data_IF_664280734797
#
_entry.id   IF_664280734797
#
_cell.length_a   1.000
_cell.length_b   1.000
_cell.length_c   1.000
_cell.angle_alpha   90.00
_cell.angle_beta   90.00
_cell.angle_gamma   90.00
#
_symmetry.space_group_name_H-M   'P 1'
#
loop_
_entity.id
_entity.type
_entity.pdbx_description
1 polymer ?
#
# COMPACT_ATOMS: atom_id res chain seq x y z
N UNK A 1 -0.46 30.35 -1.57
CA UNK A 1 0.49 30.24 -0.70
C UNK A 1 1.55 29.91 -1.64
N UNK A 2 3.03 29.86 -0.92
CA UNK A 2 4.73 29.04 -1.88
C UNK A 2 4.06 27.81 -1.17
N UNK A 3 3.98 26.92 -1.46
CA UNK A 3 4.00 25.35 -0.70
C UNK A 3 5.45 24.60 -1.49
N UNK A 4 5.92 23.95 -0.50
CA UNK A 4 6.55 23.03 -1.03
C UNK A 4 6.83 21.30 -0.43
N UNK A 5 6.55 20.43 -1.33
CA UNK A 5 6.25 19.36 -1.25
C UNK A 5 7.37 17.92 -1.55
N UNK A 6 7.66 17.58 -0.43
CA UNK A 6 8.68 16.55 -0.07
C UNK A 6 8.45 15.39 -1.02
N UNK A 7 9.66 14.78 -1.59
CA UNK A 7 9.09 13.80 -2.29
C UNK A 7 10.61 13.02 -2.93
N UNK A 8 9.94 11.64 -2.69
CA UNK A 8 10.91 10.88 -3.25
C UNK A 8 11.65 11.25 -4.75
N UNK A 9 12.55 10.04 -5.19
CA UNK A 9 13.21 10.90 -6.94
C UNK A 9 12.31 9.47 -7.64
N UNK A 10 11.34 8.38 -7.61
CA UNK A 10 10.66 7.28 -7.76
C UNK A 10 9.95 8.39 -8.90
N UNK A 11 9.69 7.37 -9.99
CA UNK A 11 8.90 8.11 -11.36
C UNK A 11 7.51 8.16 -10.48
N UNK A 12 6.82 7.01 -9.61
CA UNK A 12 5.67 6.76 -8.97
C UNK A 12 5.62 8.58 -8.05
N UNK A 13 6.73 8.57 -7.02
CA UNK A 13 6.61 9.36 -5.76
C UNK A 13 6.46 10.58 -6.81
N UNK A 14 7.41 10.88 -7.73
CA UNK A 14 7.00 12.18 -8.64
C UNK A 14 5.87 12.53 -9.49
N UNK A 15 5.25 11.51 -9.87
CA UNK A 15 4.02 11.07 -10.53
C UNK A 15 2.98 11.91 -9.69
N UNK A 16 2.92 11.23 -8.17
CA UNK A 16 2.01 11.00 -7.07
C UNK A 16 2.24 12.95 -6.59
N UNK A 17 3.60 13.38 -6.35
CA UNK A 17 3.69 14.73 -5.99
C UNK A 17 3.29 15.68 -6.82
N UNK A 18 3.80 15.52 -8.13
CA UNK A 18 3.15 16.47 -9.36
C UNK A 18 1.47 16.22 -9.22
N UNK A 19 0.90 15.31 -9.20
CA UNK A 19 -0.27 15.17 -9.13
C UNK A 19 -0.95 16.26 -8.20
N UNK A 20 -0.28 16.06 -7.00
CA UNK A 20 -1.04 17.07 -5.79
C UNK A 20 -0.29 18.13 -6.49
N UNK A 21 0.18 18.93 -6.61
CA UNK A 21 1.04 20.57 -7.10
C UNK A 21 0.08 20.49 -8.12
N UNK A 22 -0.43 19.79 -9.02
CA UNK A 22 -1.28 20.67 -9.67
C UNK A 22 -2.63 20.81 -9.74
N UNK A 23 -3.37 19.95 -8.62
CA UNK A 23 -3.93 20.24 -7.49
C UNK A 23 -4.52 21.59 -6.98
N UNK A 24 -3.03 21.53 -6.00
CA UNK A 24 -2.75 22.64 -5.12
C UNK A 24 -2.86 24.03 -6.20
N UNK A 25 -2.42 23.99 -7.57
CA UNK A 25 -2.15 24.97 -8.50
C UNK A 25 -2.99 25.31 -8.94
N UNK A 26 -4.30 24.23 -8.96
CA UNK A 26 -5.65 24.93 -9.69
C UNK A 26 -6.53 25.82 -8.63
N UNK A 27 -5.74 25.68 -7.07
CA UNK A 27 -6.28 26.84 -6.08
C UNK A 27 -5.23 27.53 -6.19
N UNK A 28 -4.87 28.31 -6.70
CA UNK A 28 -3.86 29.43 -6.51
C UNK A 28 -2.79 29.52 -5.51
N UNK A 29 -2.14 27.84 -5.31
CA UNK A 29 -1.00 28.08 -4.71
C UNK A 29 0.22 27.91 -5.58
N UNK A 30 1.08 28.18 -5.35
CA UNK A 30 2.38 28.00 -5.78
C UNK A 30 3.24 26.45 -5.18
N UNK A 31 3.88 26.31 -5.91
CA UNK A 31 4.30 24.87 -5.50
C UNK A 31 5.57 24.28 -6.18
N UNK A 32 6.01 24.05 -5.11
CA UNK A 32 7.94 23.20 -5.92
C UNK A 32 8.05 22.11 -5.10
N UNK A 33 8.52 20.85 -5.61
CA UNK A 33 8.40 19.99 -5.16
C UNK A 33 10.52 19.53 -4.67
N UNK A 34 10.58 19.58 -3.80
CA UNK A 34 11.69 18.76 -3.03
C UNK A 34 11.71 17.50 -3.07
N UNK A 35 12.88 16.81 -4.11
CA UNK A 35 13.55 15.44 -4.12
C UNK A 35 14.60 15.24 -2.75
N UNK A 36 13.39 14.35 -2.20
CA UNK A 36 14.59 13.95 -0.64
C UNK A 36 14.86 12.29 -0.95
N UNK A 37 16.48 11.94 -1.07
CA UNK A 37 17.16 10.71 -1.14
C UNK A 37 16.86 9.96 -0.28
N UNK A 38 16.29 9.14 0.01
CA UNK A 38 15.96 8.26 1.16
C UNK A 38 16.94 7.04 1.65
N UNK A 39 16.63 6.43 2.47
CA UNK A 39 17.79 5.22 3.05
C UNK A 39 17.08 4.28 2.19
N UNK A 40 15.84 3.93 2.00
CA UNK A 40 15.47 2.91 1.29
C UNK A 40 15.70 2.77 -0.56
N UNK A 41 15.73 4.59 -0.94
CA UNK A 41 16.56 4.43 -2.39
C UNK A 41 17.69 4.07 -2.51
N UNK A 42 18.30 3.94 -1.64
CA UNK A 42 19.64 3.72 -1.20
C UNK A 42 19.95 2.44 -1.38
N UNK A 43 19.20 1.84 -0.44
CA UNK A 43 19.16 0.05 -0.09
C UNK A 43 18.15 -0.97 -0.91
N UNK A 44 17.94 -0.66 -2.54
CA UNK A 44 17.04 -1.09 -3.24
C UNK A 44 18.04 -2.28 -3.88
N UNK A 45 18.83 -2.73 -3.88
CA UNK A 45 20.16 -3.41 -4.15
C UNK A 45 20.57 -4.33 -2.81
N UNK A 46 20.27 -3.99 -1.78
CA UNK A 46 20.41 -4.93 -0.85
C UNK A 46 19.11 -6.35 0.06
N UNK A 47 19.40 -6.95 0.68
CA UNK A 47 18.16 -8.00 0.69
C UNK A 47 17.81 -7.82 1.82
N UNK A 48 16.16 -7.68 2.66
CA UNK A 48 15.65 -7.45 3.72
C UNK A 48 16.42 -7.54 4.89
N UNK A 49 16.73 -9.01 4.83
CA UNK A 49 17.56 -9.50 6.15
C UNK A 49 18.77 -8.92 6.70
N UNK A 50 19.13 -7.84 5.43
CA UNK A 50 19.84 -7.17 5.84
C UNK A 50 19.90 -5.74 5.95
N UNK A 51 18.61 -5.01 5.63
CA UNK A 51 18.01 -3.72 6.11
C UNK A 51 17.35 -4.17 7.16
N UNK A 52 16.84 -5.19 7.24
CA UNK A 52 16.41 -5.07 8.56
C UNK A 52 17.09 -4.78 10.23
N UNK A 53 18.43 -5.60 9.56
CA UNK A 53 19.34 -5.18 10.73
C UNK A 53 19.56 -4.23 11.03
N UNK A 54 20.05 -2.90 10.06
CA UNK A 54 20.28 -1.50 9.81
C UNK A 54 19.85 -0.57 10.35
N UNK A 55 18.25 -0.81 10.02
CA UNK A 55 17.50 0.17 10.16
C UNK A 55 16.27 0.18 11.21
N UNK A 56 15.94 -1.25 11.73
CA UNK A 56 14.95 -1.71 12.30
C UNK A 56 13.27 -1.25 10.88
N UNK A 57 11.91 -2.18 11.47
CA UNK A 57 11.17 -2.09 10.06
C UNK A 57 10.46 -0.76 10.23
N UNK A 58 10.77 0.12 10.75
CA UNK A 58 9.68 1.71 10.76
C UNK A 58 10.71 2.84 10.18
N UNK A 59 10.23 3.26 8.80
CA UNK A 59 10.23 5.03 8.37
C UNK A 59 11.71 4.77 7.49
N UNK A 60 11.92 3.00 6.73
CA UNK A 60 13.02 3.11 5.82
C UNK A 60 13.14 4.61 4.84
N UNK A 61 11.49 4.97 4.04
CA UNK A 61 11.20 5.75 2.96
C UNK A 61 10.71 6.75 3.59
N UNK A 62 10.34 6.51 4.97
CA UNK A 62 9.85 8.25 5.76
C UNK A 62 10.24 9.05 6.18
N UNK A 63 11.27 8.61 6.41
CA UNK A 63 11.97 9.24 7.81
C UNK A 63 12.78 10.58 7.47
N UNK A 64 13.77 10.41 6.14
CA UNK A 64 14.40 11.99 5.32
C UNK A 64 13.61 12.41 5.35
N UNK A 65 12.29 12.32 4.76
CA UNK A 65 11.04 12.88 4.56
C UNK A 65 10.58 14.11 5.56
N UNK A 66 9.91 13.38 7.16
CA UNK A 66 9.74 13.65 7.99
C UNK A 66 10.62 14.52 8.62
N UNK A 67 11.97 14.76 8.44
CA UNK A 67 12.95 15.11 8.94
C UNK A 67 12.83 16.71 8.81
N UNK A 68 12.59 16.36 6.83
CA UNK A 68 12.52 17.33 6.10
C UNK A 68 11.06 18.50 6.15
N UNK A 69 9.93 17.89 6.80
CA UNK A 69 9.09 18.20 7.45
C UNK A 69 9.01 19.01 8.66
N UNK A 70 9.75 18.33 9.67
CA UNK A 70 9.97 19.22 10.88
C UNK A 70 10.63 20.33 11.11
N UNK A 71 12.18 19.97 10.08
CA UNK A 71 13.09 21.46 10.11
C UNK A 71 12.57 22.41 8.91
N UNK A 72 11.08 22.30 8.64
CA UNK A 72 10.78 23.05 7.24
C UNK A 72 10.97 23.77 6.15
N UNK A 73 11.64 22.35 6.15
CA UNK A 73 12.44 22.48 4.59
C UNK A 73 11.04 21.90 3.43
N UNK A 74 10.02 21.61 4.26
CA UNK A 74 8.89 20.98 2.88
C UNK A 74 7.77 21.46 4.14
N UNK A 75 6.27 21.57 3.41
CA UNK A 75 5.38 22.17 4.13
C UNK A 75 4.31 20.82 3.91
N UNK A 76 4.19 19.79 3.68
CA UNK A 76 3.69 18.62 2.97
C UNK A 76 4.41 17.84 2.17
N UNK A 77 4.31 16.45 2.19
CA UNK A 77 4.56 15.05 1.92
C UNK A 77 3.96 14.15 1.13
N UNK A 78 3.77 13.64 0.25
CA UNK A 78 2.20 12.75 -0.68
C UNK A 78 3.42 11.36 -0.63
N UNK A 79 2.56 10.45 -0.20
CA UNK A 79 2.92 9.12 0.26
C UNK A 79 1.93 8.32 -0.61
N UNK A 80 2.40 7.04 -1.01
CA UNK A 80 1.33 5.98 -1.09
C UNK A 80 0.71 5.22 0.25
N UNK A 81 -0.40 5.57 0.70
CA UNK A 81 -0.67 5.63 1.95
C UNK A 81 -0.35 3.92 2.82
N UNK A 82 -0.45 3.00 2.28
CA UNK A 82 0.22 1.74 2.38
C UNK A 82 1.47 1.26 2.82
N UNK A 83 2.26 2.73 2.45
CA UNK A 83 3.71 2.91 2.92
C UNK A 83 4.05 3.40 3.97
N UNK A 84 2.80 4.41 4.50
CA UNK A 84 2.97 4.33 5.64
C UNK A 84 2.73 4.36 7.52
N UNK A 85 3.16 4.02 8.51
CA UNK A 85 2.89 3.07 9.29
C UNK A 85 1.35 3.83 10.09
N UNK A 86 1.17 2.35 10.28
CA UNK A 86 -0.33 2.92 10.86
C UNK A 86 -0.53 3.64 11.75
N UNK A 87 0.49 4.41 12.81
CA UNK A 87 1.01 5.36 13.85
C UNK A 87 1.51 6.13 13.10
N UNK A 88 1.10 7.56 13.04
CA UNK A 88 2.38 8.24 12.51
C UNK A 88 3.09 8.79 13.65
N UNK A 89 4.63 9.64 13.96
CA UNK A 89 5.34 9.73 14.70
C UNK A 89 4.63 10.80 14.88
N UNK A 90 4.62 11.52 16.58
CA UNK A 90 4.55 12.59 16.96
C UNK A 90 6.17 13.91 15.83
N UNK A 91 6.12 14.96 15.17
CA UNK A 91 4.65 15.89 15.50
C UNK A 91 3.77 15.61 13.89
N UNK A 92 3.52 14.73 13.27
CA UNK A 92 2.98 14.65 11.73
C UNK A 92 1.78 14.24 12.20
N UNK A 93 0.99 14.59 11.11
CA UNK A 93 -0.83 14.02 11.21
C UNK A 93 -0.96 13.23 9.36
N UNK A 94 -1.84 12.76 9.45
CA UNK A 94 -2.40 12.87 7.79
C UNK A 94 -3.34 13.89 7.26
N UNK A 95 -2.96 15.16 6.98
CA UNK A 95 -3.70 15.76 7.05
C UNK A 95 -5.10 15.90 5.74
N UNK A 96 -5.10 15.17 4.65
CA UNK A 96 -5.77 14.87 3.59
C UNK A 96 -4.95 13.31 2.86
N UNK A 97 -6.60 12.75 2.25
CA UNK A 97 -6.56 11.71 1.67
C UNK A 97 -7.70 11.47 0.50
N UNK A 98 -6.76 12.00 -0.71
CA UNK A 98 -7.51 11.88 -1.83
C UNK A 98 -8.46 10.79 -2.56
N UNK A 99 -9.19 10.78 -3.60
CA UNK A 99 -10.28 10.13 -4.16
C UNK A 99 -9.25 9.00 -4.34
N UNK A 100 -9.65 7.74 -3.88
CA UNK A 100 -9.24 6.62 -4.10
C UNK A 100 -8.91 6.10 -5.45
N UNK A 101 -8.11 5.58 -5.95
CA UNK A 101 -7.66 5.02 -7.43
C UNK A 101 -8.33 3.25 -7.11
N UNK A 102 -8.31 2.28 -8.43
CA UNK A 102 -8.21 0.99 -7.95
C UNK A 102 -7.17 0.55 -7.07
N UNK A 103 -8.01 0.10 -6.06
CA UNK A 103 -6.73 -0.60 -4.93
C UNK A 103 -6.25 -2.43 -5.17
N UNK A 104 -6.77 -2.68 -6.33
CA UNK A 104 -6.65 -4.39 -6.96
C UNK A 104 -4.97 -4.53 -6.82
N UNK A 105 -4.82 -5.60 -6.87
CA UNK A 105 -3.67 -6.54 -6.92
C UNK A 105 -3.44 -6.65 -8.76
N UNK A 106 -2.52 -6.73 -9.37
CA UNK A 106 -2.91 -7.39 -11.07
C UNK A 106 -1.28 -8.21 -11.08
N UNK A 107 -2.16 -9.48 -12.11
CA UNK A 107 -0.83 -9.73 -12.94
C UNK A 107 -0.02 -9.22 -13.96
N UNK A 108 0.73 -9.12 -13.57
CA UNK A 108 1.59 -8.78 -15.35
C UNK A 108 2.55 -9.88 -15.66
N UNK A 109 1.93 -9.91 -16.86
CA UNK A 109 2.98 -11.23 -17.63
C UNK A 109 3.06 -10.61 -19.39
N UNK A 110 4.25 -11.16 -19.62
CA UNK A 110 4.72 -10.73 -21.05
C UNK A 110 3.69 -12.23 -22.22
N UNK A 111 3.55 -13.24 -21.69
CA UNK A 111 3.46 -14.45 -22.46
C UNK A 111 1.85 -15.04 -22.28
N UNK A 112 2.27 -14.88 -20.67
CA UNK A 112 0.43 -15.17 -20.22
C UNK A 112 -0.59 -14.32 -19.64
N UNK A 113 -1.79 -14.71 -20.21
CA UNK A 113 -3.03 -13.96 -19.96
C UNK A 113 -3.64 -13.95 -18.68
N UNK A 114 -3.68 -14.91 -17.49
CA UNK A 114 -4.15 -15.26 -16.59
C UNK A 114 -3.08 -15.94 -15.55
N UNK A 115 -3.56 -15.86 -14.28
CA UNK A 115 -3.06 -16.54 -13.05
C UNK A 115 -3.40 -17.93 -13.30
N UNK A 116 -4.52 -18.57 -14.09
CA UNK A 116 -4.28 -20.07 -14.49
C UNK A 116 -4.09 -20.38 -15.78
N UNK A 117 -3.58 -19.43 -16.67
CA UNK A 117 -3.30 -20.04 -17.88
C UNK A 117 -1.12 -19.65 -17.50
N UNK A 118 -0.70 -19.44 -16.28
CA UNK A 118 0.56 -19.70 -15.66
C UNK A 118 0.92 -21.77 -15.45
N UNK A 119 1.97 -22.28 -16.27
CA UNK A 119 2.29 -23.53 -16.12
C UNK A 119 2.54 -23.84 -14.76
N UNK A 120 2.70 -25.07 -14.51
CA UNK A 120 3.06 -25.26 -12.59
C UNK A 120 4.43 -25.20 -13.21
N UNK A 121 4.81 -24.63 -11.47
CA UNK A 121 6.41 -24.43 -11.39
C UNK A 121 6.12 -23.21 -11.58
N UNK A 122 5.46 -22.18 -12.20
CA UNK A 122 5.82 -20.64 -12.83
C UNK A 122 6.47 -20.29 -12.07
N UNK A 123 7.57 -19.28 -11.97
CA UNK A 123 8.27 -18.23 -10.96
C UNK A 123 7.53 -17.28 -11.04
N UNK A 124 6.86 -16.47 -10.24
CA UNK A 124 5.76 -15.24 -10.12
C UNK A 124 6.70 -14.55 -8.98
N UNK A 125 6.68 -13.10 -9.39
CA UNK A 125 7.83 -12.16 -8.81
C UNK A 125 7.24 -11.05 -7.82
N UNK A 126 7.67 -11.10 -6.42
CA UNK A 126 7.15 -10.43 -5.34
C UNK A 126 8.01 -10.52 -4.05
N UNK A 127 8.11 -9.43 -3.76
CA UNK A 127 8.75 -9.17 -2.71
C UNK A 127 7.72 -9.12 -1.10
N UNK A 128 5.99 -9.35 -1.15
CA UNK A 128 4.90 -8.77 -0.54
C UNK A 128 5.15 -10.38 -0.01
N UNK A 129 5.41 -10.29 1.35
CA UNK A 129 4.53 -11.04 1.99
C UNK A 129 2.75 -11.63 2.32
N UNK A 130 2.40 -10.95 2.18
CA UNK A 130 0.84 -10.80 1.41
C UNK A 130 0.21 -11.63 0.09
N UNK A 131 1.30 -11.15 -0.65
CA UNK A 131 0.90 -11.64 -2.02
C UNK A 131 1.79 -12.72 -2.06
N UNK A 132 2.67 -13.15 -1.55
CA UNK A 132 3.58 -14.51 -1.54
C UNK A 132 2.25 -15.54 -1.22
N UNK A 133 1.92 -15.32 0.15
CA UNK A 133 1.27 -16.10 1.20
C UNK A 133 -0.73 -16.40 0.03
N UNK A 134 -1.28 -15.37 -0.14
CA UNK A 134 -1.98 -15.21 -1.10
C UNK A 134 -2.13 -16.33 -2.32
N UNK A 135 -0.67 -16.01 -3.23
CA UNK A 135 -0.59 -16.78 -4.15
C UNK A 135 -0.54 -18.41 -4.10
N UNK A 136 0.09 -18.18 -2.79
CA UNK A 136 0.42 -19.42 -2.50
C UNK A 136 -1.06 -20.25 -2.19
N UNK A 137 -1.70 -19.84 -1.39
CA UNK A 137 -3.02 -20.39 -0.80
C UNK A 137 -3.89 -20.52 -2.31
N UNK A 138 -3.90 -20.00 -3.54
CA UNK A 138 -4.63 -19.97 -4.72
C UNK A 138 -4.13 -21.02 -5.79
N UNK A 139 -2.67 -20.71 -5.79
CA UNK A 139 -2.04 -21.86 -6.40
C UNK A 139 -0.49 -22.34 -5.90
N UNK A 140 -0.82 -23.00 -5.60
CA UNK A 140 0.05 -23.80 -4.49
C UNK A 140 1.70 -24.79 -5.30
N UNK A 141 1.44 -24.82 -6.38
CA UNK A 141 1.79 -25.05 -7.53
C UNK A 141 3.34 -24.01 -8.00
N UNK A 142 2.74 -22.63 -7.90
CA UNK A 142 3.39 -21.71 -7.90
C UNK A 142 4.96 -21.01 -7.34
N UNK A 143 6.20 -21.14 -7.92
CA UNK A 143 6.85 -20.30 -7.13
C UNK A 143 7.23 -19.21 -6.76
N UNK A 144 6.29 -18.56 -6.01
CA UNK A 144 6.91 -16.96 -5.37
C UNK A 144 8.22 -17.04 -5.59
N UNK A 145 9.40 -16.00 -6.21
CA UNK A 145 10.47 -15.61 -6.09
C UNK A 145 10.34 -14.13 -5.56
N UNK A 146 11.68 -13.63 -4.78
CA UNK A 146 12.30 -12.60 -4.14
C UNK A 146 12.18 -11.72 -5.70
N UNK A 147 11.25 -10.20 -5.55
CA UNK A 147 11.66 -9.23 -6.63
C UNK A 147 11.41 -7.96 -6.55
N UNK A 148 12.38 -7.32 -6.39
CA UNK A 148 12.35 -5.90 -5.97
C UNK A 148 12.73 -4.97 -7.01
N UNK A 149 13.00 -3.72 -6.66
CA UNK A 149 12.80 -2.54 -7.52
C UNK A 149 11.57 -1.48 -7.42
N UNK A 150 11.77 -0.47 -8.18
CA UNK A 150 10.24 0.23 -8.32
C UNK A 150 9.58 -0.09 -9.80
N UNK A 151 8.67 0.05 -9.60
CA UNK A 151 7.78 -0.21 -11.13
C UNK A 151 8.26 -0.61 -12.15
N UNK A 152 9.23 0.27 -13.13
CA UNK A 152 10.34 0.21 -14.11
C UNK A 152 11.38 -0.52 -14.18
N UNK A 153 11.82 -0.84 -12.99
CA UNK A 153 12.87 -1.74 -12.88
C UNK A 153 12.45 -3.71 -12.41
N UNK A 154 10.75 -3.49 -12.32
CA UNK A 154 10.23 -4.86 -12.04
C UNK A 154 9.92 -5.40 -13.46
N UNK A 155 9.12 -4.51 -13.94
CA UNK A 155 8.54 -3.98 -16.01
C UNK A 155 9.99 -4.78 -16.83
N UNK A 156 10.98 -3.72 -16.76
CA UNK A 156 11.88 -4.37 -17.05
C UNK A 156 12.87 -5.58 -17.09
N UNK A 157 12.93 -6.22 -15.69
CA UNK A 157 13.29 -7.68 -15.42
C UNK A 157 12.37 -8.87 -15.85
N UNK A 158 11.02 -8.65 -15.90
CA UNK A 158 9.70 -9.12 -16.50
C UNK A 158 10.10 -9.36 -18.09
N UNK A 159 10.32 -8.23 -18.99
CA UNK A 159 10.69 -8.19 -20.29
C UNK A 159 11.97 -8.68 -20.32
N UNK A 160 13.06 -8.97 -19.77
CA UNK A 160 14.55 -9.66 -19.65
C UNK A 160 13.88 -11.50 -19.38
N UNK A 161 12.72 -11.81 -18.90
CA UNK A 161 12.39 -12.85 -19.16
C UNK A 161 12.95 -13.33 -17.40
N UNK A 162 13.15 -12.83 -16.46
CA UNK A 162 13.65 -13.28 -15.50
C UNK A 162 13.19 -13.84 -14.27
N UNK A 163 11.22 -13.52 -14.24
CA UNK A 163 9.90 -14.62 -14.34
C UNK A 163 9.61 -14.43 -15.10
N UNK A 164 7.88 -15.56 -15.01
CA UNK A 164 7.12 -15.91 -15.94
C UNK A 164 5.97 -14.33 -15.53
N UNK A 165 5.88 -14.03 -14.21
CA UNK A 165 4.65 -12.55 -13.99
C UNK A 165 5.36 -12.12 -12.86
N UNK A 166 4.46 -10.94 -12.83
CA UNK A 166 5.33 -9.80 -11.52
C UNK A 166 3.30 -9.57 -10.90
N UNK A 167 3.21 -9.07 -9.54
CA UNK A 167 2.47 -9.00 -9.23
C UNK A 167 2.47 -7.46 -8.26
N UNK A 168 1.65 -6.58 -9.09
CA UNK A 168 1.65 -5.46 -8.87
C UNK A 168 0.24 -4.65 -8.05
N UNK A 169 0.71 -3.43 -8.06
CA UNK A 169 -0.42 -2.61 -7.70
C UNK A 169 -1.21 -2.41 -9.12
N UNK A 170 -2.79 -1.90 -9.04
CA UNK A 170 -3.07 -1.94 -10.38
C UNK A 170 -2.82 -0.12 -10.27
N UNK A 171 -3.22 0.69 -9.06
CA UNK A 171 -2.71 2.22 -8.68
C UNK A 171 -1.26 2.33 -9.37
N UNK A 172 -0.25 1.81 -9.10
CA UNK A 172 1.05 2.22 -9.93
C UNK A 172 1.19 2.42 -11.19
N UNK A 173 0.59 1.07 -11.83
CA UNK A 173 0.56 0.99 -13.55
C UNK A 173 -0.16 2.14 -14.18
N UNK A 174 -1.21 2.39 -13.61
CA UNK A 174 -2.24 3.23 -14.12
C UNK A 174 -2.01 4.67 -13.77
N UNK A 175 -1.06 5.36 -12.81
CA UNK A 175 -0.70 6.33 -12.63
C UNK A 175 0.70 6.05 -13.86
N UNK A 176 1.22 5.44 -13.49
CA UNK A 176 2.69 5.49 -14.90
C UNK A 176 2.34 5.29 -16.50
N UNK A 177 0.68 4.64 -16.52
CA UNK A 177 0.37 4.66 -17.62
C UNK A 177 1.25 3.56 -18.48
N UNK A 178 1.31 2.43 -17.50
CA UNK A 178 2.11 1.19 -18.06
C UNK A 178 1.19 -0.31 -17.89
N UNK A 179 0.48 -0.37 -18.97
CA UNK A 179 -0.70 -1.29 -18.88
C UNK A 179 -0.46 -2.19 -19.78
N UNK A 180 0.57 -1.94 -20.69
CA UNK A 180 0.61 -2.76 -21.87
C UNK A 180 0.45 -4.61 -21.26
N UNK A 181 1.30 -4.69 -20.28
CA UNK A 181 1.52 -6.24 -19.87
C UNK A 181 0.10 -6.58 -18.72
N UNK A 182 -0.09 -5.54 -18.47
CA UNK A 182 -1.70 -5.88 -17.17
C UNK A 182 -2.39 -7.03 -17.98
N UNK A 183 -2.68 -8.32 -17.45
CA UNK A 183 -3.19 -9.26 -17.36
C UNK A 183 -4.17 -9.51 -17.05
N UNK A 184 -4.93 -9.60 -15.64
CA UNK A 184 -5.57 -9.94 -14.74
C UNK A 184 -5.84 -8.70 -13.75
N UNK A 185 -6.58 -8.11 -13.12
CA UNK A 185 -7.08 -7.60 -11.86
C UNK A 185 -7.80 -8.25 -10.97
N UNK A 186 -7.34 -8.42 -9.62
CA UNK A 186 -7.90 -9.36 -8.94
C UNK A 186 -8.64 -8.73 -8.11
N UNK A 187 -10.04 -9.49 -7.83
CA UNK A 187 -10.90 -8.85 -7.12
C UNK A 187 -10.18 -9.34 -5.79
N UNK A 188 -11.16 -8.17 -4.57
CA UNK A 188 -10.69 -8.56 -3.47
C UNK A 188 -11.00 -9.80 -3.04
N UNK A 189 -11.96 -10.14 -3.29
CA UNK A 189 -12.57 -11.23 -2.44
C UNK A 189 -11.78 -12.68 -2.61
N UNK A 190 -10.69 -12.27 -3.84
CA UNK A 190 -9.56 -13.49 -4.43
C UNK A 190 -8.48 -13.02 -3.54
N UNK A 191 -8.24 -12.33 -3.93
CA UNK A 191 -6.99 -11.59 -3.24
C UNK A 191 -6.86 -9.86 -2.88
N UNK A 192 -6.72 -10.37 -1.48
CA UNK A 192 -6.93 -8.95 -0.95
C UNK A 192 -5.88 -8.31 -0.73
N UNK A 193 -6.29 -6.53 -1.23
CA UNK A 193 -5.10 -5.90 -1.45
C UNK A 193 -4.76 -5.14 0.24
N UNK A 194 -3.42 -4.44 -0.09
CA UNK A 194 -3.27 -4.17 1.16
C UNK A 194 -3.96 -2.96 1.76
N UNK A 195 -3.92 -3.11 3.05
CA UNK A 195 -4.62 -1.78 3.64
C UNK A 195 -3.61 -0.22 3.09
N UNK A 196 -4.60 0.73 2.58
CA UNK A 196 -4.37 1.88 1.95
C UNK A 196 -3.97 1.46 0.24
N UNK A 197 -4.21 0.18 0.26
CA UNK A 197 -3.50 0.27 -1.16
C UNK A 197 -4.34 1.45 -2.09
N UNK A 198 -3.71 1.72 -3.43
CA UNK A 198 -4.48 2.72 -3.89
C UNK A 198 -4.99 4.05 -3.75
N UNK A 199 -4.70 4.70 -2.28
CA UNK A 199 -5.03 5.70 -1.83
C UNK A 199 -3.59 6.63 -1.55
N UNK A 200 -3.83 7.85 -1.82
CA UNK A 200 -2.45 9.27 -1.58
C UNK A 200 -2.67 9.36 0.34
N UNK A 201 -1.61 9.50 1.13
CA UNK A 201 -1.72 10.24 2.15
C UNK A 201 -0.87 11.67 2.06
N UNK A 202 -1.53 12.72 2.54
CA UNK A 202 -0.75 13.80 2.44
C UNK A 202 -0.24 13.82 3.79
N UNK A 203 0.92 13.81 4.42
CA UNK A 203 1.40 14.37 5.74
C UNK A 203 1.84 15.35 6.11
N UNK A 204 1.52 16.37 6.94
CA UNK A 204 2.08 17.75 7.09
C UNK A 204 2.86 17.54 8.80
N UNK A 205 3.07 18.46 9.32
CA UNK A 205 2.76 18.95 10.90
C UNK A 205 1.29 19.42 10.89
N UNK A 206 1.73 19.24 12.26
CA UNK A 206 0.21 18.84 13.20
C UNK A 206 -0.08 20.30 13.47
N UNK A 207 0.99 21.10 13.58
CA UNK A 207 0.75 22.39 14.25
C UNK A 207 1.37 23.65 12.79
N UNK A 208 1.17 22.90 11.69
CA UNK A 208 0.88 23.86 10.23
C UNK A 208 -0.33 24.07 10.28
N UNK A 209 -1.22 24.58 10.73
CA UNK A 209 -2.49 24.69 10.55
C UNK A 209 -3.33 25.75 8.89
N UNK A 210 -1.41 26.52 8.30
CA UNK A 210 -1.78 26.92 7.10
C UNK A 210 -1.90 25.96 6.19
N UNK A 211 -0.98 25.06 6.05
CA UNK A 211 -0.68 23.92 5.24
C UNK A 211 -2.06 23.00 5.32
N UNK A 212 -2.53 22.66 6.68
CA UNK A 212 -3.86 21.28 6.66
C UNK A 212 -4.79 22.04 6.13
N UNK A 213 -5.46 23.76 6.03
CA UNK A 213 -6.19 24.92 5.91
C UNK A 213 -6.10 24.19 3.82
N UNK A 214 -4.77 24.87 3.93
CA UNK A 214 -4.39 24.62 2.25
C UNK A 214 -4.65 22.95 1.45
N UNK A 215 -4.54 22.42 2.49
CA UNK A 215 -5.05 20.90 1.83
C UNK A 215 -6.22 19.98 1.91
N UNK A 216 -7.12 20.82 2.30
CA UNK A 216 -8.26 20.24 3.22
C UNK A 216 -9.37 19.58 2.27
N UNK A 217 -9.45 20.88 0.97
CA UNK A 217 -10.16 20.37 0.05
C UNK A 217 -9.80 18.89 -0.76
N UNK A 218 -8.98 18.61 -0.60
CA UNK A 218 -8.52 17.42 -0.83
C UNK A 218 -8.43 16.05 -0.56
N UNK A 219 -9.40 16.51 0.44
CA UNK A 219 -10.11 14.70 1.84
C UNK A 219 -11.02 14.70 1.50
N UNK A 220 -11.15 13.22 1.04
CA UNK A 220 -12.03 12.69 0.39
C UNK A 220 -12.77 11.88 1.50
N UNK A 221 -14.02 11.69 1.77
CA UNK A 221 -14.90 11.27 3.51
C UNK A 221 -14.78 9.89 2.96
N UNK A 222 -15.55 9.69 2.09
CA UNK A 222 -14.79 8.15 1.59
C UNK A 222 -13.92 7.32 1.92
N UNK A 223 -13.17 7.98 1.32
CA UNK A 223 -11.79 7.28 1.35
C UNK A 223 -11.56 7.23 2.50
N UNK A 224 -11.16 8.10 3.04
CA UNK A 224 -11.20 8.36 4.77
C UNK A 224 -11.60 7.76 5.61
N UNK A 225 -12.77 7.26 5.23
CA UNK A 225 -13.51 6.20 6.56
C UNK A 225 -12.89 4.91 6.10
N UNK A 226 -13.08 4.77 4.45
CA UNK A 226 -12.14 2.88 4.14
C UNK A 226 -11.00 2.84 4.60
N UNK A 227 -10.25 3.89 4.41
CA UNK A 227 -9.02 3.56 4.69
C UNK A 227 -8.46 3.81 6.36
N UNK A 228 -9.57 4.63 6.97
CA UNK A 228 -9.68 4.41 8.81
C UNK A 228 -9.83 2.83 9.06
N UNK A 229 -10.81 2.06 8.41
CA UNK A 229 -11.00 1.23 8.71
C UNK A 229 -10.11 0.10 8.43
N UNK A 230 -9.03 0.15 7.55
CA UNK A 230 -8.36 -0.56 6.76
C UNK A 230 -7.26 -0.35 8.03
N UNK A 231 -6.62 0.30 8.11
CA UNK A 231 -5.56 0.79 9.12
C UNK A 231 -5.81 -0.13 10.64
N UNK A 232 -7.74 0.50 11.30
CA UNK A 232 -7.10 0.25 12.36
C UNK A 232 -7.74 -1.67 12.54
N UNK A 233 -7.89 -1.78 11.78
CA UNK A 233 -8.25 -3.57 11.64
C UNK A 233 -6.39 -4.44 11.46
N UNK A 234 -5.19 -3.26 10.82
CA UNK A 234 -3.86 -3.75 10.60
C UNK A 234 -3.65 -3.36 11.71
N UNK A 235 -3.67 -2.47 12.47
CA UNK A 235 -3.20 -2.34 13.68
C UNK A 235 -3.43 -2.65 15.00
N UNK A 236 -4.84 -3.30 14.89
CA UNK A 236 -5.67 -4.68 16.28
C UNK A 236 -4.54 -5.58 16.16
N UNK A 237 -4.51 -6.09 14.69
CA UNK A 237 -3.43 -7.37 14.46
C UNK A 237 -2.23 -7.39 14.50
N UNK A 238 -1.78 -6.36 15.47
CA UNK A 238 -0.24 -6.47 15.49
C UNK A 238 0.78 -6.29 13.59
N UNK A 239 -0.25 -5.73 12.70
CA UNK A 239 0.50 -5.91 11.51
C UNK A 239 1.32 -4.81 11.37
N UNK A 240 2.24 -4.70 10.58
CA UNK A 240 3.36 -3.71 10.18
C UNK A 240 3.29 -3.92 8.43
N UNK A 241 4.52 -3.38 7.63
CA UNK A 241 3.41 -3.70 5.70
C UNK A 241 4.70 -4.94 5.59
N UNK A 242 5.16 -5.87 7.17
CA UNK A 242 6.19 -6.82 6.29
C UNK A 242 4.79 -8.31 6.82
N UNK A 243 3.53 -7.91 7.21
CA UNK A 243 2.74 -8.95 7.82
C UNK A 243 2.19 -9.71 6.38
N UNK A 244 1.61 -11.21 6.12
CA UNK A 244 0.86 -11.46 5.07
C UNK A 244 -0.61 -11.18 5.74
N UNK A 245 -0.87 -9.70 5.98
CA UNK A 245 -2.30 -9.45 6.17
C UNK A 245 -2.67 -8.39 4.45
N UNK A 246 -4.01 -8.79 4.26
CA UNK A 246 -4.69 -8.02 3.60
C UNK A 246 -6.14 -7.28 3.88
N UNK A 247 -6.62 -6.04 3.82
CA UNK A 247 -7.38 -5.43 4.30
C UNK A 247 -7.54 -4.49 3.43
N UNK A 248 -9.13 -4.70 2.58
CA UNK A 248 -9.76 -3.84 1.74
C UNK A 248 -11.36 -3.67 1.86
N UNK A 249 -11.59 -2.14 2.54
CA UNK A 249 -12.95 -1.68 2.91
C UNK A 249 -13.47 -0.84 1.46
N UNK A 250 -14.78 -0.61 1.22
CA UNK A 250 -15.30 0.21 0.12
C UNK A 250 -16.36 0.07 0.15
N UNK A 251 -16.96 1.31 -0.04
CA UNK A 251 -18.57 1.83 -0.42
C UNK A 251 -19.08 0.54 -1.27
N UNK A 252 -19.95 -0.20 -1.37
CA UNK A 252 -20.51 -0.64 -2.00
C UNK A 252 -21.13 -0.31 -3.09
N UNK A 253 -21.48 -0.24 -4.73
CA UNK A 253 -22.19 0.29 -5.97
C UNK A 253 -23.14 0.78 -5.86
N UNK A 254 -24.01 0.59 -5.12
CA UNK A 254 -25.04 1.44 -4.56
C UNK A 254 -25.12 2.53 -3.59
N UNK A 255 -23.98 2.39 -2.90
CA UNK A 255 -23.92 3.10 -1.73
C UNK A 255 -24.32 2.88 -0.43
N UNK A 256 -25.33 1.71 0.12
CA UNK A 256 -26.04 1.17 0.89
C UNK A 256 -25.28 1.12 2.03
N UNK A 257 -23.84 0.74 1.78
CA UNK A 257 -23.45 -0.62 2.69
C UNK A 257 -21.68 -0.35 2.58
N UNK A 258 -20.82 -0.40 3.53
CA UNK A 258 -19.56 -1.05 3.29
C UNK A 258 -19.46 -2.30 3.10
N UNK A 259 -18.83 -2.90 2.37
CA UNK A 259 -17.99 -4.08 1.88
C UNK A 259 -16.75 -4.46 2.16
N UNK A 260 -16.34 -5.01 3.11
CA UNK A 260 -15.14 -5.46 4.15
C UNK A 260 -14.24 -6.74 3.40
N UNK A 261 -13.19 -6.69 2.85
CA UNK A 261 -12.58 -7.65 2.80
C UNK A 261 -11.39 -8.08 3.63
N UNK A 262 -11.18 -9.27 4.10
CA UNK A 262 -9.88 -9.75 4.96
C UNK A 262 -9.36 -10.58 5.04
N UNK A 263 -7.76 -10.85 4.73
CA UNK A 263 -7.15 -12.13 4.87
C UNK A 263 -5.97 -12.38 6.00
N UNK A 264 -5.76 -13.33 6.58
CA UNK A 264 -4.30 -13.31 7.08
C UNK A 264 -3.86 -14.77 6.56
N UNK A 265 -2.82 -14.73 5.66
CA UNK A 265 -2.33 -15.81 4.98
C UNK A 265 -0.83 -16.14 5.85
N UNK A 266 -0.29 -17.87 5.64
CA UNK A 266 0.72 -18.03 6.02
C UNK A 266 1.81 -18.21 4.94
N UNK A 267 2.47 -17.29 4.68
CA UNK A 267 3.61 -17.74 3.21
C UNK A 267 4.16 -18.64 2.87
N UNK A 268 4.17 -20.03 4.09
CA UNK A 268 4.79 -20.54 2.85
C UNK A 268 3.49 -21.89 3.17
N UNK A 269 2.77 -22.13 3.74
CA UNK A 269 1.83 -23.10 4.12
C UNK A 269 0.72 -23.03 2.93
N UNK A 270 0.22 -21.82 2.65
CA UNK A 270 -0.83 -21.80 1.69
C UNK A 270 -1.89 -21.53 2.33
N UNK A 271 -1.77 -21.61 3.80
CA UNK A 271 -3.09 -21.49 4.83
C UNK A 271 -3.93 -20.10 4.41
N UNK A 272 -4.87 -19.76 4.47
CA UNK A 272 -5.53 -19.02 4.77
C UNK A 272 -6.91 -18.63 5.60
N UNK A 273 -6.95 -17.72 6.30
CA UNK A 273 -8.23 -17.36 7.13
C UNK A 273 -8.97 -16.18 6.21
N UNK A 274 -9.65 -15.81 5.72
CA UNK A 274 -10.79 -15.02 4.76
C UNK A 274 -12.19 -14.54 5.72
N UNK A 275 -12.24 -13.07 5.75
CA UNK A 275 -13.53 -12.84 6.15
C UNK A 275 -13.78 -11.87 4.63
N UNK A 276 -15.67 -11.86 4.67
CA UNK A 276 -16.11 -10.99 4.18
C UNK A 276 -16.86 -10.86 5.00
N UNK A 277 -17.22 -8.83 4.82
CA UNK A 277 -18.03 -8.65 6.18
C UNK A 277 -19.13 -7.09 5.80
N UNK A 278 -19.80 -6.88 5.62
CA UNK A 278 -21.23 -5.95 5.18
C UNK A 278 -21.49 -4.81 6.73
N UNK A 279 -21.36 -3.57 6.82
CA UNK A 279 -21.47 -2.54 7.29
C UNK A 279 -22.47 -1.60 7.28
N UNK A 280 -23.31 -1.31 7.72
CA UNK A 280 -23.86 -0.08 7.78
C UNK A 280 -23.15 1.26 7.18
N UNK A 281 -23.53 2.11 6.45
CA UNK A 281 -22.57 3.51 6.58
C UNK A 281 -22.28 4.51 7.16
N UNK A 282 -23.42 4.61 8.40
CA UNK A 282 -23.49 5.39 9.60
C UNK A 282 -22.27 4.94 10.32
N UNK A 283 -22.03 3.28 10.45
CA UNK A 283 -20.57 2.75 11.45
C UNK A 283 -19.71 3.46 11.79
N UNK A 284 -18.89 3.26 12.59
CA UNK A 284 -17.91 4.06 13.19
C UNK A 284 -16.58 3.58 12.99
N UNK A 285 -15.83 4.18 11.89
CA UNK A 285 -14.56 3.51 11.32
C UNK A 285 -13.09 2.12 12.26
N UNK A 286 -13.46 3.19 13.16
CA UNK A 286 -12.29 2.68 14.33
C UNK A 286 -12.70 1.30 15.00
N UNK A 287 -14.22 1.46 15.47
CA UNK A 287 -14.53 0.52 16.24
C UNK A 287 -15.23 -0.90 14.66
N UNK A 288 -15.22 -0.19 13.69
CA UNK A 288 -15.45 -1.48 12.38
C UNK A 288 -14.19 -2.66 11.79
N UNK A 289 -12.85 -1.30 12.46
CA UNK A 289 -11.66 -2.23 11.60
C UNK A 289 -11.28 -2.88 13.29
N UNK A 290 -11.66 -2.44 14.05
CA UNK A 290 -11.31 -3.21 15.53
C UNK A 290 -12.03 -4.72 15.04
N UNK A 291 -13.45 -4.59 14.72
CA UNK A 291 -14.32 -5.44 14.93
C UNK A 291 -13.99 -6.54 13.71
N UNK A 292 -13.12 -5.86 12.39
CA UNK A 292 -12.62 -7.13 11.13
C UNK A 292 -11.40 -8.15 12.04
N UNK A 293 -10.50 -6.74 12.67
CA UNK A 293 -9.29 -7.68 13.16
C UNK A 293 -9.95 -9.21 14.22
N UNK A 294 -10.90 -8.68 15.18
CA UNK A 294 -11.62 -9.47 16.42
C UNK A 294 -12.22 -10.92 15.49
N UNK A 295 -13.10 -10.78 14.28
CA UNK A 295 -13.42 -11.81 13.69
C UNK A 295 -12.57 -12.60 12.96
N UNK A 296 -11.88 -12.13 12.19
CA UNK A 296 -10.23 -12.46 11.41
C UNK A 296 -9.51 -13.64 12.81
N UNK A 297 -9.28 -12.97 13.83
CA UNK A 297 -8.96 -13.83 15.22
C UNK A 297 -9.45 -15.29 15.69
N UNK A 298 -11.23 -14.57 15.77
CA UNK A 298 -12.29 -15.78 15.86
C UNK A 298 -12.06 -16.65 15.03
N UNK A 299 -11.73 -15.99 13.82
CA UNK A 299 -11.61 -17.37 12.51
C UNK A 299 -10.49 -18.22 12.84
N UNK A 300 -9.66 -18.38 13.33
CA UNK A 300 -8.09 -18.79 13.58
C UNK A 300 -7.48 -18.15 12.49
N UNK A 301 -7.49 -16.93 13.00
CA UNK A 301 -6.12 -16.34 12.21
C UNK A 301 -4.35 -16.10 13.36
N UNK A 302 -4.87 -16.32 14.32
CA UNK A 302 -3.61 -15.96 15.09
C UNK A 302 -2.72 -16.98 15.35
N UNK A 303 -2.84 -18.62 14.54
CA UNK A 303 -1.43 -19.09 14.82
C UNK A 303 -0.87 -18.89 13.43
N UNK A 304 -1.46 -18.20 12.46
CA UNK A 304 -0.69 -18.27 11.12
C UNK A 304 0.15 -16.47 11.69
N UNK A 305 -0.38 -16.01 11.86
CA UNK A 305 0.28 -14.52 12.66
C UNK A 305 1.06 -14.95 13.33
N UNK A 306 1.70 -15.74 14.52
CA UNK A 306 2.44 -16.29 15.13
C UNK A 306 3.61 -16.80 14.61
N UNK A 307 3.01 -17.77 13.14
CA UNK A 307 4.48 -18.15 12.26
C UNK A 307 5.30 -17.23 11.64
N UNK A 308 4.84 -16.01 11.54
CA UNK A 308 5.68 -14.69 10.76
C UNK A 308 6.49 -13.59 11.69
N UNK A 309 6.00 -14.35 13.24
CA UNK A 309 7.22 -13.12 14.04
C UNK A 309 8.23 -13.89 14.45
N UNK A 310 8.28 -15.39 14.27
CA UNK A 310 9.73 -16.33 14.67
C UNK A 310 10.85 -16.45 13.44
N UNK A 311 11.28 -15.00 12.98
CA UNK A 311 12.63 -14.99 12.73
C UNK A 311 12.95 -13.68 13.44
N UNK A 312 13.82 -13.85 14.21
CA UNK A 312 14.62 -12.82 15.29
C UNK A 312 15.78 -13.60 15.19
#
# INVERSE_FOLDING_TARGET
MNLRIASRGSQLALWQARHIAALLGAQGHSVEIEIIKTTGDRLQEITFAQVGQITGDKGIFTKEIEEALADGHAHLAVHSLKDLPTDLPQPFALAAIPPRVDARDVLVSVNFESLSALPQGARVGTSSQRRRAQLKALRPDIEPVEFRGNVDTRLRKLAEGQVDAILLAAAGLDRLEKTEWLRQRFEPIQFCPAAGQGALGIETRKDDSATIAAVAFLDDAPTRFAVTVERAALASLGGGCQVPIGIHCRLAADESVWELFAVVAAPDSGKAVRIHHRAPVASDPIALGQLVAQMLLATGAAPLLAGCGGAQ
#
